data_IF_387431301549
#
_entry.id   IF_387431301549
#
_cell.length_a   1.000
_cell.length_b   1.000
_cell.length_c   1.000
_cell.angle_alpha   90.00
_cell.angle_beta   90.00
_cell.angle_gamma   90.00
#
_symmetry.space_group_name_H-M   'P 1'
#
loop_
_entity.id
_entity.type
_entity.pdbx_description
1 polymer ?
#
# COMPACT_ATOMS: atom_id res chain seq x y z
N UNK A 1 -12.50 -15.03 11.77
CA UNK A 1 -12.05 -13.60 10.98
C UNK A 1 -11.73 -13.57 10.01
N UNK A 2 -12.16 -13.36 8.46
CA UNK A 2 -11.82 -13.28 7.27
C UNK A 2 -11.70 -12.42 6.90
N UNK A 3 -10.17 -12.95 6.07
CA UNK A 3 -9.17 -11.77 5.71
C UNK A 3 -9.09 -11.88 4.21
N UNK A 4 -8.86 -10.83 3.31
CA UNK A 4 -9.24 -10.51 1.82
C UNK A 4 -7.97 -9.82 1.73
N UNK A 5 -6.97 -10.93 1.08
CA UNK A 5 -5.76 -10.19 0.68
C UNK A 5 -5.36 -9.37 -0.64
N UNK A 6 -4.73 -8.37 -1.11
CA UNK A 6 -4.37 -7.90 -2.44
C UNK A 6 -2.88 -6.94 -2.46
N UNK A 7 -2.41 -7.02 -3.41
CA UNK A 7 -0.52 -6.22 -3.57
C UNK A 7 -1.04 -5.40 -5.08
N UNK A 8 -0.11 -4.92 -5.25
CA UNK A 8 0.43 -4.32 -6.77
C UNK A 8 1.22 -4.66 -7.33
N UNK A 9 2.19 -5.38 -6.82
CA UNK A 9 3.31 -6.48 -7.13
C UNK A 9 2.87 -7.54 -8.24
N UNK A 10 1.37 -7.84 -8.19
CA UNK A 10 0.67 -8.77 -8.64
C UNK A 10 0.63 -9.98 -8.07
N UNK A 11 0.05 -11.27 -8.50
CA UNK A 11 -0.60 -12.48 -7.73
C UNK A 11 0.56 -13.37 -7.71
N UNK A 12 1.24 -13.32 -8.14
CA UNK A 12 2.98 -14.23 -7.65
C UNK A 12 4.20 -13.63 -7.24
N UNK A 13 3.90 -12.42 -6.81
CA UNK A 13 4.84 -11.69 -5.95
C UNK A 13 5.46 -11.95 -5.03
N UNK A 14 6.61 -12.14 -4.42
CA UNK A 14 7.06 -12.58 -3.27
C UNK A 14 6.47 -12.19 -2.14
N UNK A 15 6.19 -10.62 -1.76
CA UNK A 15 5.34 -9.83 -1.00
C UNK A 15 4.37 -10.24 -1.02
N UNK A 16 3.48 -10.98 -1.66
CA UNK A 16 2.22 -11.40 -1.70
C UNK A 16 2.12 -12.52 -0.68
N UNK A 17 3.17 -13.33 -1.36
CA UNK A 17 3.16 -14.94 -0.49
C UNK A 17 3.51 -14.85 0.86
N UNK A 18 4.67 -13.46 1.53
CA UNK A 18 5.00 -12.99 2.64
C UNK A 18 3.49 -12.54 3.33
N UNK A 19 3.03 -11.43 3.03
CA UNK A 19 1.58 -11.54 3.29
C UNK A 19 0.61 -12.25 3.47
N UNK A 20 0.47 -13.30 3.06
CA UNK A 20 -0.62 -14.25 3.41
C UNK A 20 0.23 -15.11 4.24
N UNK A 21 1.51 -15.64 4.50
CA UNK A 21 2.01 -16.26 5.68
C UNK A 21 1.72 -15.24 6.97
N UNK A 22 1.76 -13.92 6.80
CA UNK A 22 1.54 -13.06 7.79
C UNK A 22 -0.33 -13.15 8.00
N UNK A 23 -1.11 -13.19 7.50
CA UNK A 23 -2.04 -13.20 7.55
C UNK A 23 -2.79 -14.86 7.86
N UNK A 24 -2.31 -15.69 7.49
CA UNK A 24 -1.87 -17.02 7.94
C UNK A 24 -1.67 -16.94 9.95
N UNK A 25 -1.15 -16.38 10.38
CA UNK A 25 -0.99 -16.44 11.79
C UNK A 25 -2.11 -15.39 12.21
N UNK A 26 -2.81 -15.21 11.75
CA UNK A 26 -4.30 -14.59 12.31
C UNK A 26 -5.86 -14.95 12.38
N UNK A 27 -5.77 -15.78 10.97
CA UNK A 27 -6.72 -16.68 10.74
C UNK A 27 -6.47 -17.71 9.77
N UNK A 28 -7.57 -18.87 9.74
CA UNK A 28 -7.25 -19.86 8.58
C UNK A 28 -8.14 -19.18 7.34
N UNK A 29 -9.32 -18.89 7.93
CA UNK A 29 -9.81 -18.29 6.60
C UNK A 29 -9.43 -16.27 5.71
N UNK A 30 -8.32 -17.14 4.92
CA UNK A 30 -7.58 -16.31 4.10
C UNK A 30 -8.06 -16.49 2.63
N UNK A 31 -8.35 -15.37 1.83
CA UNK A 31 -8.70 -15.05 0.75
C UNK A 31 -7.48 -14.22 0.14
N UNK A 32 -6.80 -14.67 -1.21
CA UNK A 32 -6.12 -13.92 -1.98
C UNK A 32 -7.08 -13.48 -3.36
N UNK A 33 -6.84 -12.18 -3.67
CA UNK A 33 -7.65 -12.00 -5.16
C UNK A 33 -6.79 -10.66 -5.35
N UNK A 34 -6.08 -10.50 -6.28
CA UNK A 34 -4.43 -9.67 -6.71
C UNK A 34 -4.30 -9.93 -8.44
N UNK A 35 -3.87 -8.40 -8.87
CA UNK A 35 -3.95 -8.21 -10.06
C UNK A 35 -2.74 -9.21 -10.96
N UNK A 36 -2.65 -9.80 -12.00
CA UNK A 36 -2.05 -10.41 -12.82
C UNK A 36 -0.86 -10.06 -13.11
N UNK A 37 -0.46 -8.77 -13.12
CA UNK A 37 0.58 -7.96 -13.58
C UNK A 37 1.03 -6.92 -12.67
N UNK A 38 2.60 -6.25 -12.38
CA UNK A 38 2.54 -5.41 -11.88
C UNK A 38 1.73 -3.84 -11.91
N UNK A 39 1.20 -3.42 -11.18
CA UNK A 39 0.51 -2.03 -11.20
C UNK A 39 1.03 -0.92 -10.10
N UNK A 40 2.26 -1.33 -10.20
CA UNK A 40 3.41 0.15 -9.32
C UNK A 40 2.74 1.45 -10.22
N UNK A 41 2.70 2.21 -9.58
CA UNK A 41 1.82 3.72 -9.68
C UNK A 41 0.56 4.30 -10.55
N UNK A 42 -0.53 2.88 -10.26
CA UNK A 42 -1.76 2.92 -10.84
C UNK A 42 -2.37 4.16 -9.71
N UNK A 43 -2.01 4.15 -9.15
CA UNK A 43 -2.84 4.99 -7.93
C UNK A 43 -4.03 4.47 -7.27
N UNK A 44 -5.06 5.06 -6.95
CA UNK A 44 -6.42 4.70 -7.26
C UNK A 44 -7.43 4.84 -8.31
N UNK A 45 -7.12 4.12 -9.28
CA UNK A 45 -7.77 4.08 -10.17
C UNK A 45 -8.83 2.71 -10.01
N UNK A 46 -9.54 2.87 -11.02
CA UNK A 46 -10.83 1.78 -11.00
C UNK A 46 -10.97 1.76 -12.80
N UNK A 47 -10.80 0.16 -12.84
CA UNK A 47 -11.12 -0.21 -14.62
C UNK A 47 -12.70 -0.36 -15.24
N UNK A 48 -13.40 1.35 -15.38
CA UNK A 48 -14.58 1.39 -15.98
C UNK A 48 -14.88 1.34 -17.25
N UNK A 49 -13.80 1.72 -17.90
CA UNK A 49 -13.78 1.37 -19.46
C UNK A 49 -12.98 -0.03 -19.89
N UNK A 50 -12.78 -0.75 -19.30
CA UNK A 50 -12.17 -1.95 -19.53
C UNK A 50 -13.16 -3.24 -18.95
N UNK A 51 -13.29 -4.46 -19.51
CA UNK A 51 -13.94 -5.59 -18.93
C UNK A 51 -13.03 -5.97 -18.04
N UNK A 52 -13.47 -6.20 -16.68
CA UNK A 52 -12.13 -6.98 -16.30
C UNK A 52 -12.12 -8.50 -16.07
N UNK A 53 -11.35 -9.13 -16.27
CA UNK A 53 -10.97 -10.46 -16.39
C UNK A 53 -10.83 -11.12 -15.14
N UNK A 54 -11.11 -12.25 -14.23
CA UNK A 54 -10.92 -12.92 -13.32
C UNK A 54 -10.56 -14.85 -13.59
N UNK A 55 -9.38 -14.95 -13.10
CA UNK A 55 -9.09 -16.21 -13.34
C UNK A 55 -8.62 -17.14 -11.83
N UNK A 56 -8.96 -17.86 -11.52
CA UNK A 56 -9.35 -18.88 -10.23
C UNK A 56 -7.76 -19.33 -10.67
N UNK A 57 -6.85 -19.46 -9.41
CA UNK A 57 -5.17 -19.72 -9.74
C UNK A 57 -5.47 -21.12 -8.42
N UNK A 58 -6.55 -20.90 -7.70
CA UNK A 58 -6.54 -21.85 -6.43
C UNK A 58 -7.99 -21.86 -6.25
N UNK A 59 -8.26 -22.83 -4.40
CA UNK A 59 -9.34 -22.86 -3.96
C UNK A 59 -9.76 -21.48 -3.52
N UNK A 60 -9.01 -20.74 -2.58
CA UNK A 60 -8.98 -19.07 -2.36
C UNK A 60 -8.09 -17.93 -2.83
N UNK A 61 -7.87 -18.29 -4.26
CA UNK A 61 -6.62 -17.00 -5.13
C UNK A 61 -6.75 -17.06 -5.87
N UNK A 62 -6.99 -16.20 -6.67
CA UNK A 62 -7.53 -15.29 -7.54
C UNK A 62 -6.99 -14.14 -7.86
N UNK A 63 -6.55 -14.13 -9.54
CA UNK A 63 -5.48 -13.42 -10.42
C UNK A 63 -7.21 -12.16 -11.23
N UNK A 64 -6.67 -11.33 -11.03
CA UNK A 64 -7.80 -9.83 -11.64
C UNK A 64 -6.89 -9.62 -13.18
N UNK A 65 -6.88 -9.12 -14.33
CA UNK A 65 -6.68 -8.39 -15.28
C UNK A 65 -7.37 -6.64 -14.97
N UNK A 66 -6.78 -6.02 -13.79
CA UNK A 66 -7.47 -4.79 -13.42
C UNK A 66 -6.27 -4.48 -12.27
N UNK A 67 -6.52 -3.22 -11.51
CA UNK A 67 -5.96 -2.67 -10.36
C UNK A 67 -6.13 -3.64 -9.04
N UNK A 68 -5.30 -2.68 -7.89
CA UNK A 68 -5.65 -2.95 -6.56
C UNK A 68 -7.09 -3.31 -6.15
N UNK A 69 -7.81 -2.34 -6.54
CA UNK A 69 -9.17 -1.54 -6.22
C UNK A 69 -9.87 -2.31 -6.88
N UNK A 70 -9.54 -2.60 -8.36
CA UNK A 70 -10.74 -3.81 -8.75
C UNK A 70 -10.63 -4.74 -7.99
N UNK A 71 -9.44 -5.80 -7.83
CA UNK A 71 -9.45 -6.97 -7.13
C UNK A 71 -9.80 -6.61 -5.83
N UNK A 72 -10.17 -5.70 -4.62
CA UNK A 72 -10.66 -5.43 -3.57
C UNK A 72 -12.37 -5.30 -3.90
N UNK A 73 -12.47 -4.92 -4.87
CA UNK A 73 -14.32 -4.73 -5.20
C UNK A 73 -14.60 -6.10 -5.77
N UNK A 74 -13.67 -7.02 -6.50
CA UNK A 74 -13.89 -8.05 -7.19
C UNK A 74 -14.01 -8.84 -5.84
N UNK A 75 -13.39 -9.18 -4.95
CA UNK A 75 -12.57 -9.73 -4.12
C UNK A 75 -14.21 -9.41 -2.82
N UNK A 76 -14.43 -8.75 -2.52
CA UNK A 76 -15.26 -8.42 -1.45
C UNK A 76 -17.16 -8.81 -2.25
N UNK A 77 -17.31 -8.25 -3.62
CA UNK A 77 -18.57 -8.36 -3.89
C UNK A 77 -19.09 -9.73 -5.27
N UNK A 78 -18.20 -10.56 -4.97
CA UNK A 78 -17.71 -11.35 -5.92
C UNK A 78 -17.29 -13.03 -5.91
N UNK A 79 -16.04 -12.68 -5.38
CA UNK A 79 -15.43 -13.93 -5.04
C UNK A 79 -16.00 -14.76 -3.42
N UNK A 80 -15.77 -13.85 -2.79
CA UNK A 80 -16.31 -14.23 -1.29
C UNK A 80 -17.55 -14.11 -0.88
N UNK A 81 -17.90 -15.13 0.09
CA UNK A 81 -19.70 -15.79 0.23
C UNK A 81 -20.07 -14.53 1.15
N UNK A 82 -19.60 -13.64 1.78
CA UNK A 82 -19.64 -12.20 2.43
C UNK A 82 -18.46 -11.15 2.60
N UNK A 83 -18.88 -10.22 3.23
CA UNK A 83 -17.72 -9.24 3.18
C UNK A 83 -16.63 -10.03 4.31
N UNK A 84 -14.96 -9.48 4.08
CA UNK A 84 -14.36 -10.16 4.91
C UNK A 84 -14.20 -8.68 6.07
N UNK A 85 -14.01 -9.31 7.16
CA UNK A 85 -13.67 -8.92 8.77
C UNK A 85 -12.55 -7.64 8.34
N UNK A 86 -11.35 -7.85 7.66
CA UNK A 86 -10.26 -7.24 7.23
C UNK A 86 -9.66 -7.59 5.78
N UNK A 87 -9.00 -6.38 4.92
CA UNK A 87 -8.36 -6.04 3.86
C UNK A 87 -7.39 -6.13 4.20
N UNK A 88 -6.03 -6.58 4.09
CA UNK A 88 -4.73 -6.22 4.09
C UNK A 88 -4.10 -6.13 2.62
N UNK A 89 -3.43 -4.77 2.36
CA UNK A 89 -2.99 -4.77 0.71
C UNK A 89 -1.18 -4.72 1.00
N UNK A 90 -0.65 -5.37 0.56
CA UNK A 90 1.02 -5.68 0.33
C UNK A 90 1.61 -7.03 0.15
N UNK A 91 2.56 -7.51 0.54
CA UNK A 91 3.64 -6.78 1.44
C UNK A 91 4.42 -5.82 -0.25
N UNK A 92 3.98 -4.69 -0.01
CA UNK A 92 4.99 -3.88 -0.99
C UNK A 92 6.39 -4.06 -1.04
N UNK A 93 6.96 -4.19 -2.28
CA UNK A 93 7.98 -4.44 -2.58
C UNK A 93 8.71 -2.67 -2.52
N UNK A 94 8.45 -2.10 -1.17
CA UNK A 94 9.15 -0.74 -1.57
C UNK A 94 8.35 -0.07 -0.23
N UNK A 95 8.92 1.06 0.26
CA UNK A 95 7.98 2.24 1.33
C UNK A 95 7.23 3.02 0.69
N UNK A 96 5.78 3.03 0.78
CA UNK A 96 4.90 3.74 0.68
C UNK A 96 4.51 5.07 1.66
N UNK A 97 5.07 6.03 1.95
CA UNK A 97 5.79 6.57 2.56
C UNK A 97 5.67 8.46 2.28
N UNK A 98 4.68 9.76 2.93
CA UNK A 98 4.86 10.80 2.59
C UNK A 98 4.13 10.96 1.63
N UNK A 99 4.12 11.80 0.28
CA UNK A 99 3.20 12.20 -1.12
C UNK A 99 3.04 10.83 -1.97
N UNK A 100 3.88 9.95 -1.48
CA UNK A 100 4.16 8.39 -2.63
C UNK A 100 2.80 7.94 -2.11
N UNK A 101 1.86 7.92 -1.25
CA UNK A 101 0.71 7.65 -0.72
C UNK A 101 -0.48 7.93 -1.55
N UNK A 102 -0.25 9.22 -2.48
CA UNK A 102 -1.35 9.46 -3.40
C UNK A 102 -1.08 8.09 -4.82
N UNK A 103 -0.15 7.86 -5.27
CA UNK A 103 0.81 7.46 -6.25
C UNK A 103 0.36 5.40 -5.79
N UNK A 104 0.00 4.98 -4.80
CA UNK A 104 0.31 4.01 -4.17
C UNK A 104 -0.81 3.22 -4.61
N UNK A 105 -0.42 1.94 -5.43
CA UNK A 105 -1.24 0.69 -5.70
C UNK A 105 -1.36 0.16 -4.81
N UNK A 106 -0.97 -0.32 -3.96
CA UNK A 106 -0.75 -1.21 -2.16
C UNK A 106 -1.52 -0.25 -1.26
N UNK A 107 -1.49 1.09 -1.12
CA UNK A 107 -2.28 1.67 -0.38
C UNK A 107 -3.39 2.00 -0.97
N UNK A 108 -3.68 2.17 -2.14
CA UNK A 108 -5.17 2.15 -3.04
C UNK A 108 -5.95 1.21 -2.34
N UNK A 109 -5.04 -0.56 -3.09
CA UNK A 109 -5.75 -1.44 -2.07
C UNK A 109 -6.92 -1.63 -0.73
N UNK A 110 -6.35 -0.80 -0.04
CA UNK A 110 -6.59 -0.14 1.54
C UNK A 110 -7.34 0.47 1.05
N UNK A 111 -7.16 1.47 0.81
CA UNK A 111 -8.44 2.62 0.74
C UNK A 111 -9.96 2.16 0.07
N UNK A 112 -9.78 1.37 -0.46
CA UNK A 112 -11.11 0.46 -1.18
C UNK A 112 -11.59 -0.29 -0.23
N UNK A 113 -10.54 -1.18 0.62
CA UNK A 113 -11.46 -1.94 1.32
C UNK A 113 -11.63 -0.75 2.50
N UNK A 114 -11.47 0.20 2.92
CA UNK A 114 -11.74 1.54 3.94
C UNK A 114 -13.18 2.11 3.20
N UNK A 115 -13.27 2.04 2.05
CA UNK A 115 -14.42 2.82 1.41
C UNK A 115 -15.76 1.51 1.49
N UNK A 116 -15.21 0.97 1.40
CA UNK A 116 -16.26 -0.74 1.50
C UNK A 116 -16.93 -0.37 2.96
N UNK A 117 -16.38 0.29 4.13
CA UNK A 117 -16.47 -0.02 5.03
C UNK A 117 -15.44 -1.28 5.98
N UNK A 118 -14.60 -1.53 5.39
CA UNK A 118 -13.94 -2.62 5.95
C UNK A 118 -12.63 -2.42 6.40
N UNK A 119 -12.43 -2.85 8.01
CA UNK A 119 -11.02 -2.42 8.17
C UNK A 119 -9.99 -2.74 7.16
N UNK A 120 -9.12 -1.65 7.30
CA UNK A 120 -8.25 -2.23 6.04
C UNK A 120 -6.41 -1.45 6.84
N UNK A 121 -5.94 -2.04 6.37
CA UNK A 121 -4.27 -1.72 6.35
C UNK A 121 -3.42 -2.27 5.07
N UNK A 122 -2.40 -1.16 4.91
CA UNK A 122 -1.33 -1.22 3.97
C UNK A 122 0.02 -1.69 4.81
N UNK A 123 1.02 -2.48 4.04
CA UNK A 123 2.08 -3.22 4.46
C UNK A 123 3.04 -2.63 2.90
N UNK A 124 4.33 -2.46 3.75
CA UNK A 124 5.30 -1.69 2.72
C UNK A 124 6.25 -2.19 3.07
N UNK A 125 7.52 -2.30 2.39
CA UNK A 125 9.01 -3.49 3.04
C UNK A 125 10.07 -2.43 2.31
N UNK A 126 10.40 -1.54 2.96
CA UNK A 126 11.86 -0.80 2.68
C UNK A 126 13.11 -2.24 2.18
N UNK A 127 13.88 -1.58 1.00
CA UNK A 127 14.44 -2.32 0.73
C UNK A 127 16.16 -1.52 0.64
N UNK A 128 17.24 -2.30 0.35
CA UNK A 128 18.41 -1.82 0.09
C UNK A 128 18.85 -2.29 -1.87
N UNK A 129 20.03 -1.62 -2.24
CA UNK A 129 20.41 -2.32 -3.53
C UNK A 129 21.85 -2.68 -3.24
N UNK A 130 21.73 -4.02 -3.72
CA UNK A 130 23.15 -4.29 -3.73
C UNK A 130 23.50 -4.48 -5.25
N UNK A 131 24.14 -3.96 -5.91
CA UNK A 131 25.05 -3.33 -6.98
C UNK A 131 23.55 -3.00 -8.18
N UNK A 132 23.50 -4.01 -9.14
CA UNK A 132 21.97 -3.79 -9.47
C UNK A 132 21.06 -4.67 -9.20
N UNK A 133 21.12 -5.33 -8.17
CA UNK A 133 20.23 -6.26 -7.48
C UNK A 133 19.51 -5.63 -6.17
N UNK A 134 17.79 -5.22 -6.30
CA UNK A 134 17.20 -4.87 -5.12
C UNK A 134 16.81 -6.35 -4.19
N UNK A 135 17.01 -5.96 -3.24
CA UNK A 135 17.11 -6.69 -1.96
C UNK A 135 16.09 -6.28 -1.08
N UNK A 136 14.73 -6.96 -0.85
CA UNK A 136 13.79 -7.14 0.16
C UNK A 136 13.93 -7.96 0.81
N UNK A 137 14.00 -7.39 1.78
CA UNK A 137 14.20 -7.82 3.75
C UNK A 137 12.72 -8.18 3.94
N UNK A 138 12.29 -9.32 3.44
CA UNK A 138 10.60 -9.57 3.60
C UNK A 138 10.65 -10.23 5.15
N UNK A 139 11.35 -11.15 5.40
CA UNK A 139 11.30 -11.31 7.12
C UNK A 139 11.47 -10.69 7.75
N UNK A 140 11.58 -9.47 7.61
CA UNK A 140 11.43 -8.20 8.95
C UNK A 140 10.12 -8.01 9.05
N UNK A 141 9.75 -7.74 8.05
CA UNK A 141 7.76 -7.75 7.70
C UNK A 141 7.13 -8.65 8.37
N UNK A 142 7.71 -10.22 7.96
CA UNK A 142 7.22 -11.42 8.41
C UNK A 142 7.61 -11.89 10.08
N UNK A 143 8.74 -11.29 10.56
CA UNK A 143 8.94 -11.40 12.17
C UNK A 143 7.79 -10.46 12.89
N UNK A 144 7.80 -9.10 12.23
CA UNK A 144 6.62 -7.98 13.16
C UNK A 144 5.50 -7.96 12.98
N UNK A 145 5.09 -7.89 11.91
CA UNK A 145 3.81 -8.08 11.09
C UNK A 145 2.66 -8.37 12.40
N UNK A 146 2.94 -9.81 12.70
CA UNK A 146 1.84 -10.58 13.34
C UNK A 146 1.53 -10.02 14.98
N UNK A 147 2.40 -9.30 15.37
CA UNK A 147 2.02 -8.98 16.77
C UNK A 147 1.79 -7.55 16.76
N UNK A 148 2.23 -6.73 15.58
CA UNK A 148 1.75 -5.23 15.48
C UNK A 148 0.54 -5.56 14.94
N UNK A 149 -0.27 -6.34 14.04
CA UNK A 149 -1.31 -6.64 13.70
C UNK A 149 -2.40 -6.83 14.61
N UNK A 150 -2.15 -8.01 15.63
CA UNK A 150 -3.04 -8.26 16.85
C UNK A 150 -3.26 -7.29 17.27
N UNK A 151 -2.29 -6.18 17.88
CA UNK A 151 -2.76 -4.84 18.70
C UNK A 151 -3.43 -4.02 17.85
N UNK A 152 -3.16 -4.00 16.44
CA UNK A 152 -4.19 -3.22 15.80
C UNK A 152 -5.27 -3.67 15.74
N UNK A 153 -5.68 -4.47 15.30
CA UNK A 153 -7.41 -5.58 15.40
C UNK A 153 -7.58 -5.27 16.87
N UNK A 154 -7.11 -5.53 17.89
CA UNK A 154 -7.66 -5.49 19.17
C UNK A 154 -8.29 -3.67 19.84
N UNK A 155 -7.94 -2.96 18.71
CA UNK A 155 -8.37 -1.73 19.21
C UNK A 155 -9.70 -1.14 19.07
N UNK A 156 -10.59 -0.59 18.63
CA UNK A 156 -11.85 -0.14 18.15
C UNK A 156 -11.57 0.28 16.93
N UNK A 157 -12.88 -0.42 15.53
CA UNK A 157 -12.27 0.14 14.27
C UNK A 157 -13.07 1.54 13.92
N UNK A 158 -12.22 2.46 13.48
CA UNK A 158 -12.46 3.71 13.05
C UNK A 158 -12.96 3.56 11.70
N UNK A 159 -14.20 4.23 11.46
CA UNK A 159 -14.53 4.03 10.07
C UNK A 159 -14.02 5.31 9.28
N UNK A 160 -13.61 4.99 7.79
CA UNK A 160 -12.98 6.16 7.21
C UNK A 160 -11.58 6.33 7.19
N UNK A 161 -10.73 5.38 8.56
CA UNK A 161 -9.30 5.27 8.56
C UNK A 161 -8.74 4.20 8.46
N UNK A 162 -7.94 4.45 7.62
CA UNK A 162 -7.25 2.86 7.37
C UNK A 162 -5.48 3.31 8.18
N UNK A 163 -4.86 2.03 8.15
CA UNK A 163 -3.73 2.20 8.40
C UNK A 163 -2.89 1.72 7.71
N UNK A 164 -1.51 2.52 7.14
CA UNK A 164 -0.47 2.43 6.86
C UNK A 164 1.05 1.98 7.86
N UNK A 165 1.25 0.64 6.92
CA UNK A 165 2.83 0.23 7.74
C UNK A 165 4.15 0.32 6.69
N UNK A 166 4.69 0.77 7.16
CA UNK A 166 6.20 1.06 6.58
C UNK A 166 7.12 0.38 7.70
N UNK A 167 7.78 -0.90 6.50
CA UNK A 167 9.23 -1.70 7.60
C UNK A 167 10.51 -1.09 7.36
N UNK A 168 11.46 -0.86 8.36
CA UNK A 168 12.77 -0.55 7.89
C UNK A 168 13.49 -1.93 7.32
N UNK A 169 14.78 -1.17 6.07
CA UNK A 169 15.39 -2.06 5.88
C UNK A 169 16.51 -2.75 6.26
N UNK A 170 16.23 -3.54 7.34
CA UNK A 170 17.14 -4.08 7.97
C UNK A 170 16.28 -5.12 8.98
N UNK A 171 17.28 -6.20 9.23
CA UNK A 171 16.90 -7.10 9.89
C UNK A 171 15.64 -7.15 10.98
N UNK A 172 15.12 -7.92 11.59
CA UNK A 172 14.09 -7.90 12.65
C UNK A 172 14.54 -7.71 14.20
N UNK A 173 15.52 -8.31 14.57
CA UNK A 173 16.39 -7.60 15.71
C UNK A 173 17.06 -6.25 15.56
N UNK A 174 17.58 -5.68 14.76
CA UNK A 174 17.94 -4.10 14.20
C UNK A 174 16.65 -3.17 14.60
N UNK A 175 15.64 -3.53 14.30
CA UNK A 175 14.58 -2.70 14.34
C UNK A 175 14.70 -2.13 15.99
N UNK A 176 14.48 -0.70 15.96
CA UNK A 176 14.30 0.14 17.28
C UNK A 176 12.95 0.25 18.06
N UNK A 177 11.99 -0.49 16.96
CA UNK A 177 10.38 -0.21 17.59
C UNK A 177 9.60 0.24 16.82
N UNK A 178 8.70 0.52 17.47
CA UNK A 178 7.09 1.20 16.15
C UNK A 178 7.15 2.56 16.95
N UNK A 179 6.53 3.41 16.33
CA UNK A 179 6.47 4.84 15.73
C UNK A 179 4.93 5.18 15.19
N UNK A 180 4.09 5.52 16.01
CA UNK A 180 3.22 5.95 15.28
C UNK A 180 3.26 7.53 14.64
N UNK A 181 3.32 7.32 13.60
CA UNK A 181 3.55 8.84 12.80
C UNK A 181 2.79 9.77 11.57
N UNK A 182 3.16 10.95 11.35
CA UNK A 182 2.65 11.36 10.90
C UNK A 182 2.87 11.23 9.25
N UNK A 183 2.10 11.32 8.30
CA UNK A 183 2.06 11.28 6.98
C UNK A 183 3.91 12.73 6.57
N UNK A 184 4.85 12.27 5.91
CA UNK A 184 6.00 13.18 5.67
C UNK A 184 5.48 13.81 4.75
N UNK A 185 6.10 14.80 3.88
CA UNK A 185 6.43 15.83 2.71
C UNK A 185 7.66 15.54 1.86
N UNK A 186 7.52 14.97 0.62
CA UNK A 186 8.95 15.12 0.04
C UNK A 186 8.96 16.28 -1.22
N UNK A 187 9.96 16.63 -1.52
CA UNK A 187 10.15 17.48 -2.52
C UNK A 187 10.18 16.63 -4.01
N UNK A 188 8.83 16.59 -4.60
CA UNK A 188 9.52 15.43 -5.65
C UNK A 188 9.97 16.61 -7.06
N UNK A 189 10.86 15.84 -7.16
CA UNK A 189 11.93 16.27 -8.68
C UNK A 189 11.35 15.64 -9.93
N UNK A 190 10.21 15.47 -10.38
CA UNK A 190 9.83 15.25 -11.29
C UNK A 190 10.62 15.98 -12.82
N UNK A 191 11.35 15.13 -13.65
CA UNK A 191 12.10 15.23 -15.21
C UNK A 191 11.34 14.20 -16.10
N UNK A 192 11.73 15.11 -17.47
CA UNK A 192 11.11 14.33 -19.05
C UNK A 192 12.31 13.59 -19.17
N UNK A 193 13.37 12.71 -19.09
CA UNK A 193 14.02 12.31 -20.16
C UNK A 193 13.81 11.58 -21.71
N UNK A 194 13.86 13.08 -22.50
CA UNK A 194 13.50 12.79 -24.40
C UNK A 194 14.64 12.02 -24.77
N UNK A 195 14.04 10.40 -25.45
CA UNK A 195 15.24 9.93 -26.33
C UNK A 195 14.49 9.55 -27.58
N UNK A 196 15.35 8.99 -28.57
CA UNK A 196 14.96 8.26 -29.65
C UNK A 196 14.56 7.09 -29.80
N UNK A 197 13.95 6.16 -30.40
CA UNK A 197 14.52 4.85 -30.64
C UNK A 197 15.01 4.06 -32.03
N UNK A 198 15.03 3.28 -32.34
CA UNK A 198 16.34 2.56 -33.15
C UNK A 198 15.74 3.40 -34.98
N UNK A 199 14.43 3.83 -35.07
CA UNK A 199 14.29 4.53 -35.68
C UNK A 199 13.86 5.90 -35.83
N UNK A 200 14.64 6.84 -35.04
CA UNK A 200 14.61 7.85 -34.61
C UNK A 200 13.36 8.71 -34.42
N UNK A 201 12.22 7.90 -34.07
CA UNK A 201 11.07 8.73 -33.11
C UNK A 201 11.36 9.21 -31.95
N UNK A 202 10.71 10.00 -31.35
CA UNK A 202 10.97 10.61 -30.24
C UNK A 202 10.11 9.89 -29.29
N UNK A 203 10.75 9.51 -28.03
CA UNK A 203 9.78 9.03 -26.16
C UNK A 203 10.74 9.67 -25.22
N UNK A 204 9.34 9.51 -24.43
CA UNK A 204 9.90 10.22 -23.51
C UNK A 204 9.71 9.38 -22.09
N UNK A 205 10.74 9.29 -21.25
CA UNK A 205 10.61 8.82 -19.91
C UNK A 205 10.03 9.68 -18.74
N UNK A 206 9.27 9.59 -18.00
CA UNK A 206 8.82 10.45 -16.94
C UNK A 206 9.81 9.55 -15.49
N UNK A 207 10.84 10.08 -15.17
CA UNK A 207 11.60 10.00 -13.96
C UNK A 207 11.12 10.72 -12.90
N UNK A 208 11.05 10.40 -11.40
CA UNK A 208 10.52 10.78 -9.79
C UNK A 208 12.09 10.32 -9.47
N UNK A 209 12.83 11.68 -8.98
CA UNK A 209 13.62 11.45 -8.08
C UNK A 209 12.92 12.14 -6.51
N UNK A 210 13.75 11.81 -5.45
CA UNK A 210 13.37 12.18 -4.10
C UNK A 210 14.55 13.70 -4.04
N UNK A 211 13.84 14.48 -3.85
CA UNK A 211 14.98 15.52 -3.16
C UNK A 211 15.19 15.45 -2.07
N UNK A 212 15.71 16.87 -1.09
CA UNK A 212 15.97 16.74 0.14
C UNK A 212 14.54 16.46 0.80
N UNK A 213 14.19 15.52 1.69
CA UNK A 213 13.18 15.12 2.86
C UNK A 213 13.48 16.15 4.41
N UNK A 214 12.65 17.08 4.66
CA UNK A 214 12.59 18.00 5.77
C UNK A 214 11.87 16.21 6.55
N UNK A 215 12.88 15.50 6.95
CA UNK A 215 12.64 14.59 7.74
C UNK A 215 12.27 14.73 9.11
N UNK A 216 11.16 15.87 9.28
CA UNK A 216 10.88 15.58 10.78
C UNK A 216 10.08 14.62 11.78
N UNK A 217 11.21 14.79 12.97
CA UNK A 217 10.58 13.97 13.90
C UNK A 217 9.19 13.39 14.16
N UNK A 218 8.68 12.59 13.99
CA UNK A 218 7.47 11.88 13.88
C UNK A 218 6.95 11.75 12.95
N UNK A 219 7.75 11.89 11.49
CA UNK A 219 6.93 11.46 10.23
C UNK A 219 7.62 10.14 9.94
N UNK A 220 6.68 9.75 8.85
CA UNK A 220 6.78 8.20 8.46
C UNK A 220 8.18 8.54 7.86
N UNK A 221 9.23 9.03 7.30
CA UNK A 221 9.98 9.07 6.60
C UNK A 221 10.97 8.97 7.75
N UNK A 222 11.27 9.86 8.75
CA UNK A 222 11.92 9.98 10.00
C UNK A 222 12.36 8.39 10.72
N UNK A 223 11.38 8.21 10.62
CA UNK A 223 10.92 6.76 11.48
C UNK A 223 11.49 5.41 10.53
N UNK A 224 11.05 5.85 9.18
CA UNK A 224 12.10 4.52 8.35
C UNK A 224 13.36 4.91 8.59
N UNK A 225 13.60 6.14 7.98
CA UNK A 225 15.22 6.33 8.19
C UNK A 225 16.19 6.06 9.58
N UNK A 226 15.63 6.26 10.66
CA UNK A 226 15.37 5.69 11.79
C UNK A 226 15.40 4.33 12.53
N UNK A 227 15.20 3.31 11.39
CA UNK A 227 15.49 1.87 11.54
C UNK A 227 14.22 1.84 12.65
N UNK A 228 12.87 2.65 12.96
CA UNK A 228 11.51 2.17 12.97
C UNK A 228 10.92 1.63 12.25
N UNK A 229 9.48 1.01 12.69
CA UNK A 229 8.46 0.98 12.05
C UNK A 229 7.46 1.91 11.84
N UNK A 230 7.09 2.46 11.15
CA UNK A 230 6.31 3.23 10.60
C UNK A 230 4.52 2.96 10.52
N UNK A 231 3.64 3.65 11.88
CA UNK A 231 2.39 3.32 11.47
C UNK A 231 2.12 4.63 11.81
N UNK A 232 0.93 4.81 10.35
CA UNK A 232 0.71 6.17 9.69
C UNK A 232 -1.07 5.86 9.71
N UNK A 233 -1.83 6.42 10.39
CA UNK A 233 -3.61 6.42 10.50
C UNK A 233 -3.37 7.71 9.26
N UNK A 234 -4.41 6.89 7.98
CA UNK A 234 -4.42 7.80 7.00
C UNK A 234 -6.29 8.35 6.56
N UNK A 235 -6.61 9.34 6.32
CA UNK A 235 -8.11 9.56 6.40
C UNK A 235 -8.56 9.74 4.42
N UNK A 236 -9.45 9.24 4.22
CA UNK A 236 -10.02 9.50 2.82
C UNK A 236 -10.97 10.44 2.71
N UNK A 237 -11.42 11.19 3.44
CA UNK A 237 -12.25 12.69 3.57
C UNK A 237 -10.66 13.44 3.41
N UNK A 238 -10.60 13.98 1.88
CA UNK A 238 -9.73 15.22 2.05
C UNK A 238 -9.86 16.55 2.24
N UNK A 239 -11.55 16.54 2.31
CA UNK A 239 -11.65 17.92 3.26
C UNK A 239 -11.11 18.88 4.03
N UNK A 240 -10.40 20.12 3.96
CA UNK A 240 -9.72 20.85 4.65
C UNK A 240 -10.36 21.47 5.56
N UNK A 241 -10.75 20.78 5.97
CA UNK A 241 -11.72 21.22 7.46
C UNK A 241 -11.73 22.90 8.00
N UNK A 242 -10.53 23.22 8.37
CA UNK A 242 -9.64 24.45 8.33
C UNK A 242 -9.98 25.30 7.73
N UNK A 243 -10.23 25.03 6.54
CA UNK A 243 -10.68 26.38 5.43
C UNK A 243 -11.83 26.98 5.18
N UNK A 244 -12.55 25.94 5.64
CA UNK A 244 -14.59 25.97 5.11
C UNK A 244 -15.07 26.89 5.33
N UNK A 245 -15.06 27.22 7.17
CA UNK A 245 -14.89 28.79 7.75
C UNK A 245 -14.56 30.04 7.14
N UNK A 246 -13.67 30.33 6.01
CA UNK A 246 -13.26 31.28 5.73
C UNK A 246 -14.07 31.18 4.22
N UNK A 247 -13.64 30.22 4.03
CA UNK A 247 -14.36 29.87 2.46
C UNK A 247 -15.75 30.90 2.43
N UNK A 248 -16.77 29.94 3.66
CA UNK A 248 -18.33 30.49 3.68
C UNK A 248 -18.61 32.06 3.85
N UNK A 249 -17.28 32.83 4.44
CA UNK A 249 -17.44 34.43 4.74
C UNK A 249 -17.08 35.18 3.47
N UNK A 250 -15.89 34.37 3.05
CA UNK A 250 -15.70 35.35 1.53
C UNK A 250 -16.45 35.22 0.70
N UNK A 251 -17.87 34.19 0.53
CA UNK A 251 -18.16 33.99 -0.69
C UNK A 251 -20.04 34.64 -0.17
N UNK A 252 -19.88 35.10 1.05
CA UNK A 252 -21.41 35.79 1.08
C UNK A 252 -21.22 37.39 0.95
#
# INVERSE_FOLDING_TARGET
MRILLTNDDGIHAEGLQSLERVARTLSDDVWVVAPENDQSGYAHSLSISEPLRLRKIGEKRFAVRGTPTDCVIMGARKVLPGLPDLVLSGINSGSNIADDVTYSGTVAGAMEGTLLGIRSIALSQSYTHDGEERVVPYETAEALAPDLLKKLLAMPHQEGVLININFPKCAAQDVKGTQVTSQGKVVHRLWIDERRDGRGLPYYWMRFGRGESNGKTGTDIHAIENDYVSVTPLQLDFTAYEIRDQLTKALA
#
